data_IF_221214936832
#
_entry.id   IF_221214936832
#
_cell.length_a   1.000
_cell.length_b   1.000
_cell.length_c   1.000
_cell.angle_alpha   90.00
_cell.angle_beta   90.00
_cell.angle_gamma   90.00
#
_symmetry.space_group_name_H-M   'P 1'
#
loop_
_entity.id
_entity.type
_entity.pdbx_description
1 polymer ?
#
# COMPACT_ATOMS: atom_id res chain seq x y z
N UNK A 1 13.42 -14.13 -13.67
CA UNK A 1 13.74 -13.19 -14.26
C UNK A 1 13.70 -11.60 -13.65
N UNK A 2 12.78 -11.19 -13.33
CA UNK A 2 12.23 -9.79 -12.82
C UNK A 2 12.40 -9.63 -11.53
N UNK A 3 13.12 -10.62 -10.74
CA UNK A 3 13.15 -10.47 -9.07
C UNK A 3 14.86 -9.67 -9.48
N UNK A 4 15.51 -10.83 -10.27
CA UNK A 4 17.36 -9.84 -10.10
C UNK A 4 17.24 -8.17 -11.10
N UNK A 5 16.07 -7.94 -11.20
CA UNK A 5 16.07 -6.58 -12.40
C UNK A 5 15.78 -5.67 -10.79
N UNK A 6 14.83 -5.88 -9.87
CA UNK A 6 14.67 -5.24 -8.94
C UNK A 6 15.59 -4.96 -7.70
N UNK A 7 16.27 -6.35 -7.35
CA UNK A 7 16.78 -6.44 -5.78
C UNK A 7 17.94 -5.06 -6.30
N UNK A 8 18.30 -4.63 -4.79
CA UNK A 8 19.11 -3.05 -4.51
C UNK A 8 19.31 -3.01 -2.87
N UNK A 9 20.43 -3.51 -2.77
CA UNK A 9 21.20 -3.53 -1.57
C UNK A 9 21.65 -2.25 -1.24
N UNK A 10 21.23 -1.75 -0.40
CA UNK A 10 21.68 -0.44 0.69
C UNK A 10 22.09 -0.82 2.68
N UNK A 11 23.12 0.58 2.79
CA UNK A 11 23.19 0.54 3.93
C UNK A 11 22.70 1.69 4.25
N UNK A 12 21.55 1.41 5.60
CA UNK A 12 20.98 2.83 6.08
C UNK A 12 21.30 2.54 8.00
N UNK A 13 21.43 3.47 8.15
CA UNK A 13 21.61 3.53 9.52
C UNK A 13 22.70 2.19 10.25
N UNK A 14 23.45 1.71 9.76
CA UNK A 14 24.30 1.13 10.04
C UNK A 14 23.32 -0.82 9.27
N UNK A 15 22.26 -0.42 9.04
CA UNK A 15 21.52 -1.91 8.61
C UNK A 15 21.91 -2.07 6.91
N UNK A 16 21.90 -3.43 6.85
CA UNK A 16 22.47 -3.82 5.42
C UNK A 16 20.78 -4.42 4.93
N UNK A 17 20.27 -3.44 3.96
CA UNK A 17 18.72 -3.89 3.64
C UNK A 17 19.36 -4.06 2.29
N UNK A 18 17.84 -5.08 1.69
CA UNK A 18 17.76 -5.40 0.40
C UNK A 18 16.39 -5.12 0.47
N UNK A 19 16.02 -4.30 -1.81
CA UNK A 19 14.74 -4.44 -1.51
C UNK A 19 14.50 -5.48 -2.72
N UNK A 20 13.44 -6.47 -2.71
CA UNK A 20 13.27 -7.13 -3.70
C UNK A 20 11.53 -7.90 -3.89
N UNK A 21 11.50 -8.35 -5.10
CA UNK A 21 10.48 -9.20 -5.16
C UNK A 21 9.94 -10.65 -4.06
N UNK A 22 9.59 -11.19 -3.18
CA UNK A 22 9.49 -12.40 -2.72
C UNK A 22 9.35 -13.65 -3.98
N UNK A 23 10.36 -14.08 -3.85
CA UNK A 23 10.73 -15.57 -5.08
C UNK A 23 10.27 -16.49 -4.12
N UNK A 24 10.07 -16.63 -2.76
CA UNK A 24 9.91 -17.37 -2.39
C UNK A 24 8.79 -17.68 -1.56
N UNK A 25 8.28 -19.01 -0.82
CA UNK A 25 6.46 -19.41 -0.27
C UNK A 25 6.83 -18.52 1.58
N UNK A 26 8.21 -19.18 1.61
CA UNK A 26 8.70 -18.37 2.66
C UNK A 26 8.73 -17.05 3.14
N UNK A 27 9.62 -15.97 2.05
CA UNK A 27 9.78 -14.95 1.63
C UNK A 27 7.98 -14.13 1.82
N UNK A 28 7.30 -14.85 1.17
CA UNK A 28 5.63 -14.55 1.48
C UNK A 28 4.89 -14.44 2.47
N UNK A 29 5.76 -15.85 3.53
CA UNK A 29 4.36 -16.07 4.94
C UNK A 29 5.52 -14.87 5.99
N UNK A 30 6.66 -14.60 5.68
CA UNK A 30 7.17 -13.72 6.38
C UNK A 30 6.67 -12.33 6.12
N UNK A 31 6.39 -11.84 4.69
CA UNK A 31 5.38 -10.36 4.50
C UNK A 31 4.63 -10.63 5.12
N UNK A 32 3.62 -11.69 4.95
CA UNK A 32 2.13 -12.14 5.66
C UNK A 32 2.09 -11.76 7.14
N UNK A 33 3.55 -11.93 7.55
CA UNK A 33 3.76 -11.98 9.48
C UNK A 33 3.64 -11.10 9.56
N UNK A 34 4.49 -9.90 9.16
CA UNK A 34 4.49 -8.84 8.96
C UNK A 34 3.63 -7.79 9.11
N UNK A 35 2.70 -7.64 8.13
CA UNK A 35 1.11 -7.00 8.05
C UNK A 35 0.35 -7.82 9.15
N UNK A 36 0.22 -9.05 9.71
CA UNK A 36 -0.68 -9.60 11.09
C UNK A 36 -0.10 -8.30 11.86
N UNK A 37 0.86 -8.51 12.48
CA UNK A 37 1.98 -7.99 13.75
C UNK A 37 1.33 -6.64 13.38
N UNK A 38 1.76 -6.03 12.64
CA UNK A 38 1.32 -4.64 11.96
C UNK A 38 -0.01 -4.22 12.45
N UNK A 39 -0.85 -5.09 11.41
CA UNK A 39 -2.25 -4.67 11.08
C UNK A 39 -3.00 -5.00 12.28
N UNK A 40 -3.30 -6.18 12.62
CA UNK A 40 -3.95 -6.99 13.57
C UNK A 40 -3.47 -6.38 15.13
N UNK A 41 -2.03 -6.46 15.70
CA UNK A 41 -1.39 -6.80 16.66
C UNK A 41 -1.23 -5.05 16.72
N UNK A 42 -0.84 -4.30 16.61
CA UNK A 42 -0.12 -3.11 16.69
C UNK A 42 -1.76 -2.21 16.78
N UNK A 43 -2.06 -2.29 14.82
CA UNK A 43 -3.32 -1.07 14.87
C UNK A 43 -4.46 -1.57 14.97
N UNK A 44 -4.77 -2.72 15.68
CA UNK A 44 -6.08 -3.08 16.16
C UNK A 44 -7.20 -3.71 15.05
N UNK A 45 -6.67 -3.90 14.06
CA UNK A 45 -7.37 -4.12 12.77
C UNK A 45 -8.14 -5.78 13.00
N UNK A 46 -9.55 -5.99 12.42
CA UNK A 46 -9.64 -7.53 13.23
C UNK A 46 -9.67 -8.30 11.68
N UNK A 47 -8.49 -8.96 11.75
CA UNK A 47 -7.89 -9.58 10.67
C UNK A 47 -8.16 -10.81 11.05
N UNK A 48 -9.26 -11.46 9.94
CA UNK A 48 -8.65 -13.46 10.09
C UNK A 48 -7.96 -13.89 10.03
N UNK A 49 -7.14 -14.63 10.44
CA UNK A 49 -6.11 -15.22 10.94
C UNK A 49 -6.00 -16.86 11.24
N UNK A 50 -5.37 -17.34 10.22
CA UNK A 50 -4.83 -18.77 10.06
C UNK A 50 -3.15 -18.45 10.61
N UNK A 51 -2.63 -18.99 12.03
CA UNK A 51 -1.20 -19.27 12.30
C UNK A 51 -0.68 -17.72 12.09
N UNK A 52 -1.67 -16.58 12.79
CA UNK A 52 -0.52 -15.59 12.70
C UNK A 52 -0.25 -14.61 11.31
N UNK A 53 -1.21 -14.92 10.34
CA UNK A 53 -0.55 -14.85 9.00
C UNK A 53 -2.03 -13.86 8.62
N UNK A 54 -1.85 -12.68 7.98
CA UNK A 54 -2.47 -11.71 7.05
C UNK A 54 -2.78 -12.29 5.84
N UNK A 55 -3.90 -12.92 5.43
CA UNK A 55 -3.80 -13.53 4.03
C UNK A 55 -5.19 -13.27 3.65
N UNK A 56 -4.94 -12.53 2.23
CA UNK A 56 -6.75 -12.51 1.58
C UNK A 56 -6.54 -13.38 0.29
N UNK A 57 -7.68 -13.68 -0.68
CA UNK A 57 -7.90 -14.17 -2.00
C UNK A 57 -6.92 -13.53 -2.81
N UNK A 58 -6.46 -12.12 -2.61
CA UNK A 58 -5.61 -11.35 -3.66
C UNK A 58 -3.94 -11.66 -3.52
N UNK A 59 -3.76 -12.66 -2.89
CA UNK A 59 -2.32 -12.96 -2.21
C UNK A 59 -1.52 -13.88 -2.92
N UNK A 60 -2.65 -14.66 -3.62
CA UNK A 60 -2.04 -15.67 -4.64
C UNK A 60 -1.75 -15.20 -6.07
N UNK A 61 -2.18 -13.83 -6.49
CA UNK A 61 -2.24 -13.07 -7.42
C UNK A 61 -1.22 -11.66 -7.17
N UNK A 62 -0.92 -11.48 -6.60
CA UNK A 62 -0.21 -10.69 -6.66
C UNK A 62 1.36 -10.69 -6.03
N UNK A 63 2.33 -9.65 -6.77
CA UNK A 63 3.78 -9.54 -6.36
C UNK A 63 3.84 -8.79 -5.19
N UNK A 64 4.66 -9.50 -4.27
CA UNK A 64 5.16 -9.07 -2.78
C UNK A 64 6.41 -8.06 -3.28
N UNK A 65 7.15 -7.04 -2.67
CA UNK A 65 7.74 -6.08 -2.73
C UNK A 65 8.22 -6.40 -1.30
N UNK A 66 9.14 -6.67 -0.92
CA UNK A 66 9.86 -6.75 0.49
C UNK A 66 11.31 -6.21 0.51
N UNK A 67 11.50 -5.79 1.64
CA UNK A 67 12.59 -5.44 2.26
C UNK A 67 12.85 -6.18 3.48
N UNK A 68 14.52 -6.76 3.32
CA UNK A 68 15.11 -7.87 3.86
C UNK A 68 15.96 -7.02 4.66
N UNK A 69 16.25 -7.07 5.93
CA UNK A 69 17.65 -6.97 6.93
C UNK A 69 18.31 -8.21 6.43
N UNK A 70 19.40 -7.75 6.24
CA UNK A 70 20.33 -9.15 5.66
C UNK A 70 21.30 -9.46 6.68
N UNK A 71 21.79 -8.92 7.66
CA UNK A 71 22.11 -9.19 8.91
C UNK A 71 21.34 -10.42 9.67
N UNK A 72 19.73 -10.29 9.77
CA UNK A 72 19.11 -11.21 10.58
C UNK A 72 17.90 -11.81 9.59
N UNK A 73 17.94 -11.63 8.28
CA UNK A 73 17.08 -12.11 6.95
C UNK A 73 15.52 -11.88 7.08
N UNK A 74 15.41 -10.97 7.94
CA UNK A 74 13.91 -10.65 8.50
C UNK A 74 13.14 -9.82 7.13
N UNK A 75 12.10 -9.93 7.05
CA UNK A 75 11.44 -8.67 6.31
C UNK A 75 10.90 -8.17 7.08
N UNK A 76 11.11 -6.73 6.89
CA UNK A 76 11.08 -5.07 7.68
C UNK A 76 10.06 -4.79 7.10
N UNK A 77 9.71 -4.18 5.96
CA UNK A 77 8.65 -4.06 5.05
C UNK A 77 8.31 -4.38 3.89
N UNK A 78 7.32 -4.38 3.51
CA UNK A 78 6.68 -4.77 2.58
C UNK A 78 5.73 -4.22 1.61
N UNK A 79 5.15 -4.40 0.56
CA UNK A 79 4.67 -4.01 -0.24
C UNK A 79 3.50 -5.07 -1.31
N UNK A 80 2.42 -4.96 -1.38
CA UNK A 80 1.31 -5.93 -2.09
C UNK A 80 0.99 -5.26 -3.46
N UNK A 81 1.87 -6.13 -4.46
CA UNK A 81 1.35 -5.07 -6.07
C UNK A 81 0.43 -5.98 -6.61
N UNK A 82 -0.74 -5.84 -7.21
CA UNK A 82 -1.67 -6.19 -8.23
C UNK A 82 -1.77 -5.63 -9.77
N UNK A 83 -1.30 -6.46 -10.47
CA UNK A 83 -1.43 -6.00 -11.99
C UNK A 83 -2.65 -6.07 -12.42
N UNK A 84 -2.77 -5.46 -13.44
CA UNK A 84 -4.66 -6.31 -14.61
C UNK A 84 -4.47 -7.82 -14.41
N UNK A 85 -3.49 -8.35 -14.48
CA UNK A 85 -3.69 -9.78 -15.10
C UNK A 85 -3.55 -10.89 -13.88
N UNK A 86 -3.16 -10.02 -12.27
CA UNK A 86 -3.63 -10.27 -11.00
C UNK A 86 -4.59 -10.18 -10.85
N UNK A 87 -5.60 -8.83 -11.12
CA UNK A 87 -6.81 -8.59 -10.83
C UNK A 87 -7.97 -9.13 -11.94
N UNK A 88 -7.45 -9.67 -13.12
CA UNK A 88 -8.45 -10.39 -13.91
C UNK A 88 -8.44 -12.11 -13.40
N UNK A 89 -7.49 -12.42 -13.11
CA UNK A 89 -7.69 -13.89 -12.08
C UNK A 89 -8.36 -14.24 -10.92
N UNK A 90 -8.04 -12.74 -10.11
CA UNK A 90 -8.83 -12.88 -8.79
C UNK A 90 -10.72 -12.38 -8.73
N UNK A 91 -10.52 -11.86 -9.48
CA UNK A 91 -12.10 -11.43 -10.27
C UNK A 91 -12.21 -9.62 -9.96
N UNK A 92 -11.12 -9.11 -10.21
CA UNK A 92 -11.45 -7.68 -9.99
C UNK A 92 -10.07 -6.85 -9.31
N UNK A 93 -10.15 -5.54 -9.52
CA UNK A 93 -9.46 -5.07 -8.13
C UNK A 93 -10.03 -4.72 -6.73
N UNK A 94 -9.05 -5.07 -5.89
CA UNK A 94 -9.48 -4.42 -4.34
C UNK A 94 -9.89 -3.32 -4.10
N UNK A 95 -9.52 -2.15 -4.91
CA UNK A 95 -10.24 -0.80 -4.54
C UNK A 95 -11.48 -1.00 -5.68
N UNK A 96 -11.84 -1.68 -6.36
CA UNK A 96 -13.27 -1.98 -6.95
C UNK A 96 -14.50 -2.20 -5.92
N UNK A 97 -13.77 -3.21 -4.87
CA UNK A 97 -15.03 -3.01 -4.24
C UNK A 97 -15.22 -2.08 -2.87
N UNK A 98 -14.51 -0.74 -3.11
CA UNK A 98 -14.47 0.45 -2.24
C UNK A 98 -15.30 1.45 -3.09
N UNK A 99 -14.54 1.63 -4.20
CA UNK A 99 -14.89 2.62 -5.12
C UNK A 99 -15.38 2.53 -6.71
N UNK A 100 -16.15 3.02 -7.13
CA UNK A 100 -16.23 2.80 -8.91
C UNK A 100 -15.46 3.63 -9.94
N UNK A 101 -14.33 2.46 -10.15
CA UNK A 101 -13.67 2.54 -11.06
C UNK A 101 -13.69 2.78 -12.37
N UNK A 102 -15.20 3.00 -13.04
CA UNK A 102 -15.28 3.12 -14.40
C UNK A 102 -14.75 4.33 -15.15
N UNK A 103 -14.90 4.88 -14.60
CA UNK A 103 -14.02 6.66 -14.84
C UNK A 103 -12.71 6.78 -15.42
N UNK A 104 -12.01 5.34 -15.12
CA UNK A 104 -10.29 5.44 -15.16
C UNK A 104 -9.83 4.08 -15.46
N UNK A 105 -11.13 3.36 -15.93
CA UNK A 105 -10.96 2.06 -16.53
C UNK A 105 -9.80 1.65 -18.06
N UNK A 106 -9.77 3.19 -18.96
CA UNK A 106 -9.15 3.54 -19.86
C UNK A 106 -6.80 3.71 -19.45
N UNK A 107 -7.16 3.48 -17.92
CA UNK A 107 -5.72 3.56 -17.30
C UNK A 107 -5.48 2.31 -17.05
N UNK A 108 -6.54 1.30 -16.48
CA UNK A 108 -6.27 0.48 -15.85
C UNK A 108 -5.30 -1.21 -16.66
N UNK A 109 -5.25 -1.47 -17.46
CA UNK A 109 -3.95 -1.63 -18.51
C UNK A 109 -2.48 -1.48 -18.01
N UNK A 110 -2.77 -0.27 -17.26
CA UNK A 110 -0.83 0.36 -17.18
C UNK A 110 -0.79 0.80 -15.76
N UNK A 111 -2.04 -0.21 -15.11
CA UNK A 111 -2.04 0.30 -13.92
C UNK A 111 -1.52 -1.05 -12.66
N UNK A 112 -0.54 -0.47 -11.56
CA UNK A 112 -0.51 -1.42 -10.76
C UNK A 112 -1.54 -1.03 -9.10
N UNK A 113 -2.29 -1.95 -8.60
CA UNK A 113 -2.86 -1.59 -7.16
C UNK A 113 -1.77 -1.29 -6.05
N UNK A 114 -1.36 -0.76 -5.12
CA UNK A 114 -0.82 -0.44 -4.30
C UNK A 114 -1.76 -1.12 -2.79
N UNK A 115 -1.08 -2.50 -2.34
CA UNK A 115 -1.88 -2.60 -0.85
C UNK A 115 -1.07 -2.96 0.37
N UNK A 116 -1.46 -3.05 1.39
CA UNK A 116 -0.56 -3.92 2.08
C UNK A 116 0.92 -3.22 2.70
N UNK A 117 0.52 -2.15 2.82
CA UNK A 117 1.83 -1.29 2.66
C UNK A 117 2.15 -1.43 4.80
N UNK A 118 3.20 -1.65 4.39
CA UNK A 118 3.80 -1.64 6.00
C UNK A 118 5.02 -1.75 6.80
N UNK A 119 5.66 -1.50 7.70
CA UNK A 119 7.35 -1.33 7.90
C UNK A 119 7.33 -1.79 9.62
N UNK A 120 8.11 -2.56 9.45
CA UNK A 120 8.43 -2.71 11.27
C UNK A 120 8.83 -1.82 12.39
N UNK A 121 7.91 -2.14 13.45
CA UNK A 121 8.49 -0.38 14.32
C UNK A 121 9.51 -0.07 14.30
N UNK A 122 10.54 -1.21 14.48
CA UNK A 122 12.10 -0.48 15.00
C UNK A 122 12.96 -0.35 13.42
N UNK A 123 12.11 0.10 12.07
CA UNK A 123 12.98 0.85 10.93
C UNK A 123 12.17 1.38 10.66
N UNK A 124 11.44 2.65 11.67
CA UNK A 124 10.60 3.42 10.91
C UNK A 124 11.61 4.63 10.55
N UNK A 125 12.60 4.69 10.05
CA UNK A 125 13.44 6.02 10.23
C UNK A 125 13.67 6.64 8.51
N UNK A 126 12.71 6.03 7.94
CA UNK A 126 12.20 6.57 6.54
C UNK A 126 13.45 5.57 5.26
N UNK A 127 14.17 5.14 5.75
CA UNK A 127 15.31 4.12 5.01
C UNK A 127 14.16 3.47 4.17
N UNK A 128 13.89 2.33 5.45
CA UNK A 128 12.64 0.86 4.37
C UNK A 128 11.81 1.36 3.52
N UNK A 129 10.96 2.80 4.25
CA UNK A 129 9.90 3.15 2.78
C UNK A 129 10.80 3.87 1.57
N UNK A 130 11.54 4.56 1.56
CA UNK A 130 12.70 5.09 0.40
C UNK A 130 12.76 3.61 -0.55
N UNK A 131 13.85 2.53 -0.26
CA UNK A 131 14.24 1.24 -0.60
C UNK A 131 12.64 0.39 -1.57
N UNK A 132 11.22 0.51 -1.03
CA UNK A 132 10.14 0.26 -0.92
C UNK A 132 9.68 1.19 -2.34
N UNK A 133 9.87 2.30 -2.19
CA UNK A 133 9.55 3.46 -3.42
C UNK A 133 10.28 3.25 -4.79
N UNK A 134 11.81 2.76 -4.42
CA UNK A 134 13.06 2.64 -5.30
C UNK A 134 12.41 1.53 -6.09
N UNK A 135 12.06 0.42 -4.98
CA UNK A 135 11.69 -0.99 -5.79
C UNK A 135 10.12 -0.99 -6.62
N UNK A 136 9.52 -0.06 -5.92
CA UNK A 136 8.35 -0.15 -7.21
C UNK A 136 8.21 0.37 -7.99
N UNK A 137 9.36 2.08 -7.78
CA UNK A 137 9.27 2.60 -9.41
C UNK A 137 10.20 1.53 -10.58
N UNK A 138 11.12 0.94 -10.16
CA UNK A 138 11.59 -0.30 -10.98
C UNK A 138 10.86 -1.29 -11.57
N UNK A 139 9.70 -1.70 -10.25
CA UNK A 139 8.83 -2.63 -10.64
C UNK A 139 8.02 -2.23 -12.21
N UNK A 140 7.33 -0.97 -11.80
CA UNK A 140 6.44 -0.38 -12.78
C UNK A 140 7.28 -0.01 -14.35
N UNK A 141 9.04 -0.03 -14.17
CA UNK A 141 9.44 0.40 -15.56
C UNK A 141 9.57 -0.85 -16.25
N UNK A 142 9.63 -2.09 -15.17
CA UNK A 142 9.91 -3.48 -15.79
C UNK A 142 8.90 -3.51 -16.67
N UNK A 143 7.71 -3.51 -16.10
CA UNK A 143 6.37 -4.09 -16.20
C UNK A 143 5.89 -3.01 -17.06
N UNK A 144 6.43 -2.13 -17.57
CA UNK A 144 6.06 -0.82 -18.87
C UNK A 144 4.39 -0.24 -18.19
N UNK A 145 4.19 -0.09 -16.26
CA UNK A 145 3.06 0.58 -15.89
C UNK A 145 3.32 2.29 -15.52
N UNK A 146 2.24 2.57 -15.75
CA UNK A 146 2.44 3.95 -15.66
C UNK A 146 1.47 5.02 -14.32
N UNK A 147 0.51 4.24 -14.04
CA UNK A 147 -0.33 4.37 -13.07
C UNK A 147 -0.07 3.58 -11.81
N UNK A 148 -0.45 3.99 -10.63
CA UNK A 148 -0.69 3.26 -9.51
C UNK A 148 -2.04 3.94 -8.41
N UNK A 149 -3.02 3.13 -7.85
CA UNK A 149 -3.72 3.03 -7.12
C UNK A 149 -3.71 2.67 -6.14
N UNK A 150 -4.95 2.89 -5.21
CA UNK A 150 -4.53 2.22 -3.60
C UNK A 150 -5.52 2.65 -2.54
N UNK A 151 -6.08 2.13 -1.66
CA UNK A 151 -6.99 2.70 -0.41
C UNK A 151 -5.80 3.02 0.70
N UNK A 152 -5.75 4.43 0.84
CA UNK A 152 -5.60 4.84 2.28
C UNK A 152 -6.44 4.79 3.28
N UNK A 153 -5.99 3.75 4.19
CA UNK A 153 -7.07 4.28 5.00
C UNK A 153 -6.82 4.86 6.31
N UNK A 154 -7.94 5.64 6.86
CA UNK A 154 -7.39 6.65 8.06
C UNK A 154 -8.66 6.04 8.86
N UNK A 155 -7.89 6.44 10.32
CA UNK A 155 -8.59 6.05 11.55
C UNK A 155 -9.87 6.47 11.44
N UNK A 156 -10.96 6.04 11.93
CA UNK A 156 -12.39 6.50 12.26
C UNK A 156 -12.59 6.66 13.54
N UNK A 157 -11.68 6.47 14.52
CA UNK A 157 -11.95 6.33 15.87
C UNK A 157 -12.75 7.17 16.76
N UNK A 158 -12.26 8.56 15.91
CA UNK A 158 -13.12 9.83 16.83
C UNK A 158 -13.92 9.88 16.28
N UNK A 159 -14.95 9.09 15.99
CA UNK A 159 -15.95 9.29 15.11
C UNK A 159 -15.94 10.03 13.62
N UNK A 160 -15.11 10.10 12.91
CA UNK A 160 -14.65 10.27 11.72
C UNK A 160 -13.98 11.81 11.59
N UNK A 161 -14.11 12.80 12.51
CA UNK A 161 -13.76 14.05 12.27
C UNK A 161 -12.52 14.07 12.12
N UNK A 162 -11.68 13.81 12.87
CA UNK A 162 -10.44 13.71 12.08
C UNK A 162 -10.41 13.34 10.61
N UNK A 163 -10.66 12.14 10.03
CA UNK A 163 -10.91 12.15 8.61
C UNK A 163 -11.64 13.13 8.05
N UNK A 164 -12.65 13.42 7.97
CA UNK A 164 -13.19 14.20 7.15
C UNK A 164 -12.18 15.79 7.45
N UNK A 165 -12.16 16.24 8.57
CA UNK A 165 -10.79 17.29 7.93
C UNK A 165 -9.77 17.05 7.23
N UNK A 166 -9.46 16.18 7.23
CA UNK A 166 -8.18 15.63 6.65
C UNK A 166 -8.34 15.55 5.33
N UNK A 167 -9.60 14.84 5.23
CA UNK A 167 -10.17 14.71 3.32
C UNK A 167 -10.64 16.14 3.02
N UNK A 168 -11.18 17.10 3.31
CA UNK A 168 -11.12 18.60 3.06
C UNK A 168 -9.78 19.13 2.97
N UNK A 169 -8.75 19.11 4.04
CA UNK A 169 -7.55 19.83 3.82
C UNK A 169 -6.81 19.06 2.23
N UNK A 170 -6.98 18.41 2.23
CA UNK A 170 -6.37 17.46 0.71
C UNK A 170 -7.45 17.29 -0.60
N UNK A 171 -8.54 17.38 -0.61
CA UNK A 171 -9.09 17.72 -1.61
C UNK A 171 -9.08 19.34 -2.34
N UNK A 172 -8.64 20.27 -1.43
CA UNK A 172 -8.61 21.59 -2.18
C UNK A 172 -7.21 21.75 -3.41
N UNK A 173 -6.57 20.79 -3.28
CA UNK A 173 -5.29 20.68 -3.80
C UNK A 173 -5.09 19.02 -4.71
N UNK A 174 -5.76 18.16 -4.21
CA UNK A 174 -4.83 16.86 -4.92
C UNK A 174 -6.25 16.03 -5.12
N UNK A 175 -7.19 16.47 -5.32
CA UNK A 175 -8.67 15.86 -5.89
C UNK A 175 -8.18 15.70 -7.20
N UNK A 176 -8.33 14.97 -7.75
CA UNK A 176 -7.96 14.36 -9.36
C UNK A 176 -9.12 14.85 -9.84
N UNK A 177 -8.35 15.58 -11.56
CA UNK A 177 -9.81 15.65 -12.58
C UNK A 177 -10.71 14.49 -12.69
N UNK A 178 -12.09 15.35 -13.40
CA UNK A 178 -13.35 14.41 -13.02
C UNK A 178 -13.00 13.23 -14.07
N UNK A 179 -12.05 13.29 -14.91
CA UNK A 179 -11.70 11.57 -15.94
C UNK A 179 -11.06 10.87 -15.21
N UNK A 180 -10.07 11.07 -14.05
CA UNK A 180 -9.32 10.65 -13.01
C UNK A 180 -10.19 10.24 -12.03
N UNK A 181 -11.15 10.76 -11.57
CA UNK A 181 -12.11 10.58 -10.51
C UNK A 181 -12.53 9.31 -9.98
N UNK A 182 -12.47 8.90 -9.19
CA UNK A 182 -13.36 7.83 -8.89
C UNK A 182 -13.72 7.95 -7.39
N UNK A 183 -15.20 7.27 -7.22
CA UNK A 183 -16.25 7.69 -6.02
C UNK A 183 -16.54 6.84 -5.25
N UNK A 184 -16.68 6.84 -3.84
CA UNK A 184 -17.09 5.41 -3.19
C UNK A 184 -18.37 4.94 -3.24
N UNK A 185 -18.14 3.76 -3.19
CA UNK A 185 -19.78 3.15 -2.49
C UNK A 185 -20.32 3.58 -1.81
N UNK A 186 -19.94 3.73 -0.55
CA UNK A 186 -20.03 4.18 0.88
C UNK A 186 -19.81 5.21 1.11
N UNK A 187 -20.11 6.43 0.67
CA UNK A 187 -19.40 7.75 0.98
C UNK A 187 -20.16 8.14 2.28
N UNK A 188 -19.01 8.81 3.24
CA UNK A 188 -19.02 8.96 4.23
C UNK A 188 -19.72 10.26 4.28
N UNK A 189 -20.84 10.74 5.40
CA UNK A 189 -21.36 11.73 5.46
C UNK A 189 -20.59 12.95 6.17
N UNK A 190 -19.79 13.90 5.23
CA UNK A 190 -18.94 15.04 5.39
C UNK A 190 -19.90 16.05 6.59
N UNK A 191 -20.96 16.32 5.65
CA UNK A 191 -22.12 16.92 6.50
C UNK A 191 -22.20 17.29 7.86
N UNK A 192 -22.24 16.04 8.73
CA UNK A 192 -22.31 15.55 10.20
C UNK A 192 -21.31 15.52 11.17
N UNK A 193 -19.44 15.67 10.12
CA UNK A 193 -18.47 15.76 10.85
C UNK A 193 -17.71 17.06 11.20
N UNK A 194 -17.32 17.47 12.08
CA UNK A 194 -15.89 18.81 11.87
C UNK A 194 -14.96 17.97 10.81
N UNK A 195 -15.59 19.36 9.90
CA UNK A 195 -14.24 19.68 8.75
C UNK A 195 -13.18 20.97 9.02
N UNK A 196 -12.90 21.39 10.22
CA UNK A 196 -12.04 22.24 10.24
C UNK A 196 -10.91 22.16 11.51
N UNK A 197 -10.86 20.42 11.77
CA UNK A 197 -10.33 20.34 12.68
C UNK A 197 -8.08 20.60 11.98
N UNK A 198 -7.95 21.36 12.97
CA UNK A 198 -6.22 20.96 12.64
C UNK A 198 -5.43 19.42 12.62
N UNK A 199 -5.05 18.93 11.64
CA UNK A 199 -4.76 17.83 11.43
C UNK A 199 -3.28 17.43 10.46
N UNK A 200 -2.85 16.55 11.14
CA UNK A 200 -1.35 16.41 9.87
C UNK A 200 -2.19 15.38 9.36
N UNK A 201 -1.29 15.62 8.12
CA UNK A 201 -1.26 14.51 6.94
C UNK A 201 -0.57 13.12 7.08
N UNK A 202 -1.08 11.64 7.22
CA UNK A 202 0.07 10.96 7.74
C UNK A 202 1.11 11.05 6.58
N UNK A 203 2.18 9.94 6.93
CA UNK A 203 3.15 10.03 6.12
C UNK A 203 3.25 9.10 5.22
N UNK A 204 2.60 8.15 5.04
CA UNK A 204 1.94 7.12 3.91
C UNK A 204 1.34 7.78 2.45
N UNK A 205 0.17 9.00 3.66
CA UNK A 205 -0.95 9.72 2.31
C UNK A 205 0.36 10.35 1.61
N UNK A 206 1.20 11.27 2.61
CA UNK A 206 2.28 12.25 2.13
C UNK A 206 3.05 11.60 0.69
N UNK A 207 3.64 10.96 0.89
CA UNK A 207 4.15 9.84 0.05
C UNK A 207 3.66 9.66 -1.22
N UNK A 208 2.33 9.46 -1.22
CA UNK A 208 1.22 9.13 -2.48
C UNK A 208 1.17 10.38 -2.91
N UNK A 209 0.78 11.86 -2.47
CA UNK A 209 0.93 12.75 -2.73
C UNK A 209 1.74 13.46 -3.63
N UNK A 210 3.13 13.38 -3.56
CA UNK A 210 4.54 13.90 -4.53
C UNK A 210 4.53 12.64 -5.33
N UNK A 211 4.06 11.49 -5.55
CA UNK A 211 4.62 10.54 -6.52
C UNK A 211 3.79 11.08 -7.62
#
# INVERSE_FOLDING_TARGET
>A
MLQHHIEQHSVIDNQRLVVTLASTQAEIEDAQRLRYEIFAKEMGAKISSINGLDIDKYDEHCQHLIVKDEDNGCVVGCYRLLTIDGARKVGGWYSAGEFDLSRIEHVLERTVELGRACVHKDYRNGGVVLLLWTGLVKFMQLENLSYMIGCGSISMSDGGHTAASLYRKLEKKYLSPLEYRVFPHVPVQLDKLKQDLEVSTPALIKGYLRA
#
